data_IF_143443135310
#
_entry.id   IF_143443135310
#
_cell.length_a   1.000
_cell.length_b   1.000
_cell.length_c   1.000
_cell.angle_alpha   90.00
_cell.angle_beta   90.00
_cell.angle_gamma   90.00
#
_symmetry.space_group_name_H-M   'P 1'
#
loop_
_entity.id
_entity.type
_entity.pdbx_description
1 polymer ?
#
# COMPACT_ATOMS: atom_id res chain seq x y z
N UNK A 1 -11.28 15.25 0.28
CA UNK A 1 -11.87 13.78 1.29
C UNK A 1 -13.08 14.43 1.23
N UNK A 2 -13.66 12.83 0.79
CA UNK A 2 -15.21 12.85 1.13
C UNK A 2 -14.93 12.41 2.76
N UNK A 3 -16.10 13.37 3.69
CA UNK A 3 -16.08 13.01 5.49
C UNK A 3 -17.29 12.34 5.71
N UNK A 4 -17.04 10.79 6.19
CA UNK A 4 -17.82 9.76 6.24
C UNK A 4 -17.79 9.83 7.71
N UNK A 5 -18.97 9.52 8.65
CA UNK A 5 -19.02 8.88 9.88
C UNK A 5 -18.87 7.73 10.21
N UNK A 6 -17.27 7.46 10.93
CA UNK A 6 -17.27 6.47 11.58
C UNK A 6 -16.89 6.33 12.69
N UNK A 7 -17.79 5.60 14.18
CA UNK A 7 -17.44 5.34 15.16
C UNK A 7 -16.74 4.04 15.27
N UNK A 8 -15.31 4.52 15.82
CA UNK A 8 -14.93 3.44 16.23
C UNK A 8 -15.32 2.78 17.53
N UNK A 9 -15.29 1.10 17.78
CA UNK A 9 -15.68 0.34 18.64
C UNK A 9 -14.59 -0.21 19.53
N UNK A 10 -14.75 0.51 20.68
CA UNK A 10 -13.12 -0.08 21.63
C UNK A 10 -13.79 -1.14 22.44
N UNK A 11 -12.77 -1.43 23.00
CA UNK A 11 -12.96 -2.85 23.81
C UNK A 11 -12.22 -2.51 25.39
N UNK A 12 -12.91 -3.31 26.32
CA UNK A 12 -13.05 -3.34 27.77
C UNK A 12 -11.44 -2.38 28.03
N UNK A 13 -10.42 -2.64 27.29
CA UNK A 13 -8.84 -2.38 27.13
C UNK A 13 -8.58 -0.96 26.53
N UNK A 14 -9.93 -0.35 26.28
CA UNK A 14 -9.37 0.62 25.36
C UNK A 14 -9.38 0.75 23.76
N UNK A 15 -8.55 -0.44 23.47
CA UNK A 15 -8.25 -0.57 21.91
C UNK A 15 -8.98 -0.99 21.35
N UNK A 16 -9.29 -0.11 19.93
CA UNK A 16 -9.91 -0.48 18.86
C UNK A 16 -10.24 -1.67 18.39
N UNK A 17 -11.40 -2.15 18.00
CA UNK A 17 -11.60 -3.38 17.82
C UNK A 17 -12.81 -3.74 16.41
N UNK A 18 -13.63 -2.59 16.17
CA UNK A 18 -14.37 -2.32 14.98
C UNK A 18 -14.62 -1.02 14.68
N UNK A 19 -14.82 -0.79 13.45
CA UNK A 19 -15.37 0.45 13.10
C UNK A 19 -16.84 0.41 12.72
N UNK A 20 -17.48 0.91 13.19
CA UNK A 20 -19.24 1.12 12.34
C UNK A 20 -19.14 2.26 11.85
N UNK A 21 -19.93 2.14 10.60
CA UNK A 21 -19.92 2.85 9.56
C UNK A 21 -21.47 2.99 9.06
N UNK A 22 -21.84 3.77 8.67
CA UNK A 22 -23.51 4.02 8.21
C UNK A 22 -23.14 2.95 6.50
N UNK A 23 -24.60 2.32 6.31
CA UNK A 23 -24.54 1.68 5.11
C UNK A 23 -24.55 2.09 4.01
N UNK A 24 -24.93 2.91 3.69
CA UNK A 24 -24.95 4.22 2.65
C UNK A 24 -23.43 4.67 2.15
N UNK A 25 -22.77 5.32 3.35
CA UNK A 25 -21.33 5.46 2.78
C UNK A 25 -20.36 4.36 2.45
N UNK A 26 -20.52 3.20 3.30
CA UNK A 26 -20.12 2.09 2.99
C UNK A 26 -20.48 1.26 2.03
N UNK A 27 -21.82 1.30 1.18
CA UNK A 27 -21.49 1.16 -0.27
C UNK A 27 -21.29 1.83 -0.97
N UNK A 28 -21.14 3.19 -0.89
CA UNK A 28 -20.56 4.17 -1.72
C UNK A 28 -18.62 3.70 -1.62
N UNK A 29 -18.20 3.74 -0.96
CA UNK A 29 -16.75 3.18 -0.44
C UNK A 29 -16.61 2.14 -1.31
N UNK A 30 -17.50 0.72 -1.37
CA UNK A 30 -17.34 -0.24 -1.81
C UNK A 30 -17.15 -0.16 -3.57
N UNK A 31 -18.11 0.64 -4.10
CA UNK A 31 -18.29 1.43 -5.53
C UNK A 31 -16.75 1.84 -5.84
N UNK A 32 -16.43 3.18 -5.09
CA UNK A 32 -15.09 3.39 -5.24
C UNK A 32 -13.83 2.93 -5.14
N UNK A 33 -13.75 1.71 -4.53
CA UNK A 33 -13.03 0.46 -4.03
C UNK A 33 -12.91 -0.73 -5.75
N UNK A 34 -13.80 -0.90 -5.73
CA UNK A 34 -14.15 -1.23 -7.22
C UNK A 34 -13.54 -0.61 -8.83
N UNK A 35 -14.11 0.40 -8.82
CA UNK A 35 -13.28 1.20 -9.65
C UNK A 35 -12.15 1.76 -9.85
N UNK A 36 -11.43 1.88 -8.32
CA UNK A 36 -10.29 2.03 -7.98
C UNK A 36 -9.08 0.43 -8.30
N UNK A 37 -10.04 -0.71 -8.05
CA UNK A 37 -8.87 -1.66 -8.31
C UNK A 37 -9.21 -2.19 -9.95
N UNK A 38 -10.13 -1.65 -10.59
CA UNK A 38 -10.31 -1.73 -12.41
C UNK A 38 -8.52 -0.95 -12.85
N UNK A 39 -9.18 0.45 -12.05
CA UNK A 39 -7.45 0.99 -12.43
C UNK A 39 -6.53 0.62 -12.04
N UNK A 40 -5.74 -0.11 -10.98
CA UNK A 40 -4.97 -0.12 -10.22
C UNK A 40 -4.53 -1.79 -11.42
N UNK A 41 -5.19 -2.56 -11.66
CA UNK A 41 -5.19 -3.91 -12.43
C UNK A 41 -4.59 -3.38 -13.75
N UNK A 42 -4.86 -2.56 -14.29
CA UNK A 42 -4.29 -1.64 -15.40
C UNK A 42 -3.02 -0.93 -15.36
N UNK A 43 -2.19 -0.94 -14.37
CA UNK A 43 -0.86 -0.97 -14.15
C UNK A 43 -0.39 -2.13 -14.12
N UNK A 44 -0.14 -2.58 -15.25
CA UNK A 44 0.57 -3.92 -15.32
C UNK A 44 1.96 -2.62 -15.97
N UNK A 45 2.66 -2.29 -15.11
CA UNK A 45 3.91 -2.00 -15.36
C UNK A 45 5.14 -2.64 -15.63
N UNK A 46 5.33 -2.39 -16.83
CA UNK A 46 6.15 -3.88 -17.88
C UNK A 46 7.83 -3.25 -17.30
N UNK A 47 8.02 -4.03 -16.05
CA UNK A 47 9.13 -3.78 -15.27
C UNK A 47 10.20 -3.77 -16.18
N UNK A 48 10.25 -5.19 -16.82
CA UNK A 48 11.33 -5.53 -18.62
C UNK A 48 11.63 -4.14 -18.96
N UNK A 49 10.81 -2.86 -19.03
CA UNK A 49 11.63 -1.79 -20.04
C UNK A 49 12.32 -1.31 -19.02
N UNK A 50 12.65 -1.70 -17.73
CA UNK A 50 13.52 -0.82 -16.83
C UNK A 50 14.96 -2.07 -16.40
N UNK A 51 15.01 -3.47 -17.24
CA UNK A 51 15.82 -4.12 -17.30
C UNK A 51 16.84 -3.84 -17.83
N UNK A 52 17.98 -3.85 -17.30
CA UNK A 52 18.99 -3.36 -18.30
C UNK A 52 19.57 -1.68 -17.91
N UNK A 53 18.38 -0.89 -17.37
CA UNK A 53 18.64 0.49 -17.28
C UNK A 53 18.84 1.29 -16.22
N UNK A 54 19.10 -0.05 -15.30
CA UNK A 54 19.88 0.90 -13.68
C UNK A 54 21.16 0.56 -13.76
N UNK A 55 21.52 2.00 -14.20
CA UNK A 55 23.28 2.23 -14.10
C UNK A 55 23.12 2.51 -12.57
N UNK A 56 23.81 1.19 -11.73
CA UNK A 56 24.30 1.51 -10.63
C UNK A 56 25.66 2.39 -10.56
N UNK A 57 25.55 3.15 -9.20
CA UNK A 57 26.64 4.20 -8.81
C UNK A 57 27.47 3.56 -8.19
N UNK A 58 27.48 2.61 -7.45
CA UNK A 58 28.31 1.21 -6.96
C UNK A 58 28.39 -0.14 -8.10
N UNK A 59 29.48 -0.64 -7.66
CA UNK A 59 29.81 -2.23 -8.10
C UNK A 59 29.17 -2.84 -6.90
N UNK A 60 28.06 -3.60 -7.85
CA UNK A 60 27.12 -4.48 -6.13
C UNK A 60 28.23 -5.56 -5.91
N UNK A 61 29.18 -6.02 -6.02
CA UNK A 61 30.30 -6.99 -5.42
C UNK A 61 30.82 -6.24 -4.69
N UNK A 62 30.83 -4.70 -4.50
CA UNK A 62 31.72 -3.80 -3.66
C UNK A 62 31.05 -3.47 -2.68
N UNK A 63 29.59 -3.42 -2.82
CA UNK A 63 28.21 -3.12 -1.97
C UNK A 63 28.60 -3.77 -0.87
N UNK A 64 27.99 -5.31 -1.41
CA UNK A 64 27.93 -6.81 -0.66
C UNK A 64 28.98 -6.60 0.18
N UNK A 65 30.48 -6.52 -0.28
CA UNK A 65 31.49 -6.96 0.55
C UNK A 65 31.34 -5.80 1.94
N UNK A 66 31.16 -4.78 1.46
CA UNK A 66 30.78 -3.93 2.35
C UNK A 66 29.99 -3.85 3.62
N UNK A 67 29.02 -4.80 2.89
CA UNK A 67 27.78 -4.67 4.07
C UNK A 67 28.12 -6.12 5.17
N UNK A 68 28.84 -7.33 4.53
CA UNK A 68 29.37 -8.10 5.23
C UNK A 68 30.46 -8.37 5.95
N UNK A 69 31.15 -6.86 5.35
CA UNK A 69 32.65 -6.78 6.51
C UNK A 69 32.02 -5.84 7.30
N UNK A 70 30.89 -5.32 7.48
CA UNK A 70 30.40 -3.89 8.48
C UNK A 70 29.45 -4.72 9.82
N UNK A 71 29.27 -6.98 9.35
CA UNK A 71 28.58 -6.97 10.43
C UNK A 71 29.70 -8.58 11.58
#
# INVERSE_FOLDING_TARGET
>A
MRNFKKKIVTDETMRPVAVLIDYEDWQEIEKLLAIAQLKTEAKNVDLAKYAGIIKLSIDPLEYQQQIRDEW
#
